data_IF_211176392837
#
_entry.id   IF_211176392837
#
_cell.length_a   1.000
_cell.length_b   1.000
_cell.length_c   1.000
_cell.angle_alpha   90.00
_cell.angle_beta   90.00
_cell.angle_gamma   90.00
#
_symmetry.space_group_name_H-M   'P 1'
#
loop_
_entity.id
_entity.type
_entity.pdbx_description
1 polymer ?
#
# COMPACT_ATOMS: atom_id res chain seq x y z
N UNK A 1 6.45 13.17 44.60
CA UNK A 1 4.72 12.28 44.12
C UNK A 1 3.98 13.69 43.52
N UNK A 2 3.52 13.54 43.05
CA UNK A 2 2.05 14.59 42.20
C UNK A 2 1.28 14.35 43.54
N UNK A 3 0.40 15.94 43.80
CA UNK A 3 -1.07 15.37 44.75
C UNK A 3 -2.10 14.73 43.90
N UNK A 4 -3.00 13.88 44.52
CA UNK A 4 -4.02 13.48 44.02
C UNK A 4 -4.94 14.68 43.37
N UNK A 5 -5.86 14.54 42.05
CA UNK A 5 -6.69 15.49 41.74
C UNK A 5 -7.79 15.11 42.78
N UNK A 6 -8.62 16.17 42.48
CA UNK A 6 -10.15 16.04 43.45
C UNK A 6 -10.83 15.69 41.97
N UNK A 7 -11.98 14.82 42.79
CA UNK A 7 -12.89 13.88 41.66
C UNK A 7 -13.87 15.54 41.22
N UNK A 8 -14.35 15.30 40.01
CA UNK A 8 -14.96 16.22 39.28
C UNK A 8 -16.40 16.70 40.37
N UNK A 9 -16.87 15.19 40.36
CA UNK A 9 -18.18 15.13 41.23
C UNK A 9 -18.27 16.57 42.63
N UNK A 10 -16.84 16.21 43.44
CA UNK A 10 -16.85 17.09 44.42
C UNK A 10 -16.50 18.25 43.98
N UNK A 11 -15.75 18.56 43.25
CA UNK A 11 -15.57 20.09 42.71
C UNK A 11 -17.11 20.58 42.37
N UNK A 12 -17.93 20.13 41.86
CA UNK A 12 -19.59 20.49 41.60
C UNK A 12 -20.20 20.50 42.69
N UNK A 13 -19.46 19.87 44.19
CA UNK A 13 -20.55 20.27 44.67
C UNK A 13 -20.33 21.18 45.95
N UNK A 14 -18.60 21.73 45.71
CA UNK A 14 -18.04 23.16 46.12
C UNK A 14 -18.87 24.25 45.46
N UNK A 15 -19.07 23.83 44.22
CA UNK A 15 -19.82 24.92 43.68
C UNK A 15 -21.47 25.11 44.01
N UNK A 16 -21.94 24.42 44.08
CA UNK A 16 -23.47 24.07 44.93
C UNK A 16 -23.35 24.76 46.37
N UNK A 17 -22.50 24.28 47.06
CA UNK A 17 -22.52 24.36 48.49
C UNK A 17 -22.16 25.86 48.56
N UNK A 18 -21.55 26.50 48.31
CA UNK A 18 -20.76 28.04 47.60
C UNK A 18 -22.23 28.75 47.32
N UNK A 19 -22.87 28.58 46.26
CA UNK A 19 -24.45 29.02 45.55
C UNK A 19 -25.22 28.90 46.65
N UNK A 20 -24.97 28.13 47.67
CA UNK A 20 -26.35 27.98 48.81
C UNK A 20 -26.00 28.49 50.21
N UNK A 21 -24.19 29.67 50.03
CA UNK A 21 -23.97 30.94 50.80
C UNK A 21 -23.31 30.17 52.18
N UNK A 22 -22.85 28.78 51.86
CA UNK A 22 -21.86 28.28 53.25
C UNK A 22 -20.08 28.87 52.69
N UNK A 23 -19.50 29.55 54.07
CA UNK A 23 -18.04 29.70 53.86
C UNK A 23 -17.07 28.78 53.37
N UNK A 24 -15.99 29.15 52.80
CA UNK A 24 -15.16 28.12 52.76
C UNK A 24 -14.59 27.61 53.77
N UNK A 25 -14.34 27.71 54.66
CA UNK A 25 -13.87 26.55 56.11
C UNK A 25 -15.41 25.73 55.82
N UNK A 26 -16.48 25.88 56.29
CA UNK A 26 -17.53 24.86 56.46
C UNK A 26 -17.51 23.97 55.01
N UNK A 27 -17.48 24.16 54.29
CA UNK A 27 -17.41 23.65 52.86
C UNK A 27 -16.31 22.63 53.06
N UNK A 28 -15.04 23.03 53.15
CA UNK A 28 -13.80 22.74 53.96
C UNK A 28 -14.02 21.33 54.92
N UNK A 29 -14.92 21.15 55.77
CA UNK A 29 -15.15 20.32 56.59
C UNK A 29 -16.34 19.71 56.31
N UNK A 30 -17.60 19.91 55.91
CA UNK A 30 -18.06 19.27 55.41
C UNK A 30 -18.02 18.43 54.10
N UNK A 31 -16.97 18.52 52.96
CA UNK A 31 -16.43 17.91 51.95
C UNK A 31 -15.08 17.23 52.06
N UNK A 32 -14.87 17.49 53.46
CA UNK A 32 -13.34 16.35 54.19
C UNK A 32 -12.01 17.05 53.29
N UNK A 33 -12.02 18.22 52.44
CA UNK A 33 -11.13 18.94 51.95
C UNK A 33 -10.12 19.60 52.17
N UNK A 34 -9.07 19.87 51.55
CA UNK A 34 -8.31 21.30 52.01
C UNK A 34 -8.89 22.45 51.44
N UNK A 35 -9.10 23.45 52.39
CA UNK A 35 -9.46 25.19 52.08
C UNK A 35 -8.82 25.53 50.98
N UNK A 36 -7.61 25.33 50.55
CA UNK A 36 -6.85 25.90 49.48
C UNK A 36 -7.47 25.35 48.44
N UNK A 37 -8.19 23.82 48.69
CA UNK A 37 -8.46 23.41 47.02
C UNK A 37 -9.96 23.87 46.76
N UNK A 38 -10.68 23.94 48.26
CA UNK A 38 -12.24 24.71 47.62
C UNK A 38 -11.98 26.21 47.23
N UNK A 39 -11.22 27.04 47.75
CA UNK A 39 -10.64 28.42 46.81
C UNK A 39 -10.22 28.56 45.75
N UNK A 40 -9.28 27.42 45.43
CA UNK A 40 -9.15 27.02 43.76
C UNK A 40 -10.03 26.33 42.94
N UNK A 41 -10.77 25.61 43.54
CA UNK A 41 -11.87 25.36 42.88
C UNK A 41 -13.04 26.83 42.35
N UNK A 42 -13.27 27.40 43.59
CA UNK A 42 -13.95 28.66 43.17
C UNK A 42 -13.29 29.50 42.36
N UNK A 43 -12.42 30.28 42.69
CA UNK A 43 -11.32 30.89 41.96
C UNK A 43 -11.27 30.54 40.18
N UNK A 44 -11.36 29.34 40.21
CA UNK A 44 -11.41 28.95 38.52
C UNK A 44 -12.47 28.33 38.05
N UNK A 45 -13.50 28.37 38.70
CA UNK A 45 -15.49 28.41 38.13
C UNK A 45 -15.44 29.49 37.98
N UNK A 46 -15.11 30.90 38.71
CA UNK A 46 -15.56 32.05 38.93
C UNK A 46 -14.89 33.06 37.10
N UNK A 47 -13.47 32.20 36.81
CA UNK A 47 -12.87 32.67 35.40
C UNK A 47 -13.22 32.27 34.43
N UNK A 48 -13.64 30.87 34.50
CA UNK A 48 -13.54 29.59 33.28
C UNK A 48 -15.19 28.94 33.11
N UNK A 49 -16.05 29.35 34.55
CA UNK A 49 -17.26 28.73 34.21
C UNK A 49 -17.42 27.12 34.55
N UNK A 50 -16.08 26.37 34.80
CA UNK A 50 -16.19 25.07 34.37
C UNK A 50 -15.10 24.17 35.62
N UNK A 51 -15.15 23.04 36.69
CA UNK A 51 -14.80 22.65 37.01
C UNK A 51 -14.23 21.26 36.34
N UNK A 52 -14.19 21.22 35.42
CA UNK A 52 -13.70 20.13 34.02
C UNK A 52 -11.77 20.39 34.33
N UNK A 53 -11.12 19.71 34.60
CA UNK A 53 -9.46 19.62 34.54
C UNK A 53 -9.06 19.69 32.90
N UNK A 54 -8.41 20.72 32.80
CA UNK A 54 -7.41 21.24 31.30
C UNK A 54 -6.84 19.59 30.83
N UNK A 55 -6.40 19.01 30.26
CA UNK A 55 -5.46 18.16 29.90
C UNK A 55 -4.58 19.06 29.74
N UNK A 56 -3.43 18.50 30.61
CA UNK A 56 -2.11 18.96 30.72
C UNK A 56 -1.47 18.86 29.29
N UNK A 57 -0.48 19.85 28.68
CA UNK A 57 0.54 19.97 27.44
C UNK A 57 0.87 18.69 27.14
N UNK A 58 0.83 17.82 27.98
CA UNK A 58 1.65 16.38 27.76
C UNK A 58 3.48 16.57 27.97
N UNK A 59 3.90 15.76 27.03
CA UNK A 59 5.48 15.80 26.90
C UNK A 59 5.75 16.51 25.39
N UNK A 60 6.23 17.15 25.27
CA UNK A 60 6.64 17.88 24.27
C UNK A 60 7.59 17.36 23.11
N UNK A 61 7.05 17.00 21.93
CA UNK A 61 8.09 16.18 21.09
C UNK A 61 9.29 16.70 20.91
N UNK A 62 9.96 15.69 20.33
CA UNK A 62 11.70 15.76 20.36
C UNK A 62 11.58 16.37 18.85
N UNK A 63 11.10 16.24 17.99
CA UNK A 63 10.57 16.57 16.62
C UNK A 63 9.71 17.98 16.63
N UNK A 64 10.28 19.09 16.05
CA UNK A 64 9.52 20.32 15.74
C UNK A 64 8.81 20.06 14.51
N UNK A 65 7.28 20.75 14.48
CA UNK A 65 6.76 20.95 13.08
C UNK A 65 7.11 21.46 11.81
N UNK A 66 8.36 22.07 12.07
CA UNK A 66 9.01 22.10 10.72
C UNK A 66 9.99 20.83 10.82
N UNK A 67 10.46 20.04 11.57
CA UNK A 67 11.55 18.82 10.82
C UNK A 67 10.40 18.01 10.25
N UNK A 68 9.55 17.74 11.16
CA UNK A 68 8.33 16.31 10.52
C UNK A 68 8.03 16.51 9.14
N UNK A 69 7.84 17.45 7.91
CA UNK A 69 7.82 17.31 6.52
C UNK A 69 8.78 17.34 6.24
N UNK A 70 10.42 17.77 6.64
CA UNK A 70 11.29 17.24 6.04
C UNK A 70 11.40 15.51 6.05
N UNK A 71 11.43 15.01 7.02
CA UNK A 71 11.30 13.58 7.24
C UNK A 71 9.93 12.79 5.94
N UNK A 72 8.75 13.54 5.59
CA UNK A 72 7.98 12.60 5.05
C UNK A 72 8.81 13.45 3.42
N UNK A 73 9.56 14.57 3.29
CA UNK A 73 9.71 14.91 2.22
C UNK A 73 10.92 13.75 1.74
N UNK A 74 11.79 13.32 2.42
CA UNK A 74 12.66 12.40 2.31
C UNK A 74 12.56 11.13 1.60
N UNK A 75 10.90 10.47 2.17
CA UNK A 75 10.73 9.45 2.22
C UNK A 75 9.84 9.59 1.03
N UNK A 76 9.23 10.92 0.51
CA UNK A 76 8.39 11.04 -0.81
C UNK A 76 9.73 10.87 -2.15
N UNK A 77 11.00 11.16 -1.89
CA UNK A 77 12.14 11.14 -2.86
C UNK A 77 12.76 9.75 -2.88
N UNK A 78 12.61 9.32 -1.92
CA UNK A 78 12.91 7.76 -2.21
C UNK A 78 11.61 6.48 -1.64
N UNK A 79 10.39 6.59 -1.79
CA UNK A 79 9.25 5.71 -1.23
C UNK A 79 9.70 4.57 -0.72
N UNK A 80 11.31 3.78 -1.28
CA UNK A 80 11.86 2.52 -0.66
C UNK A 80 12.24 2.56 0.19
N UNK A 81 12.75 3.86 0.77
CA UNK A 81 13.50 3.91 2.30
C UNK A 81 12.91 3.09 3.72
N UNK A 82 13.08 2.00 3.71
CA UNK A 82 12.79 1.46 5.18
C UNK A 82 12.80 2.69 6.57
N UNK A 83 11.76 2.12 7.33
CA UNK A 83 11.82 2.92 8.55
C UNK A 83 13.12 3.18 9.57
N UNK A 84 13.98 2.04 9.33
CA UNK A 84 15.33 2.37 9.86
C UNK A 84 16.35 3.16 9.08
N UNK A 85 15.72 2.99 7.87
CA UNK A 85 16.93 3.98 7.12
C UNK A 85 16.38 5.75 7.37
N UNK A 86 15.37 5.91 7.60
CA UNK A 86 14.64 7.11 7.63
C UNK A 86 15.20 7.53 9.63
N UNK A 87 15.18 6.46 10.23
CA UNK A 87 15.68 6.77 11.66
C UNK A 87 17.22 7.05 11.14
N UNK A 88 17.81 6.41 10.71
CA UNK A 88 19.24 6.75 10.51
C UNK A 88 19.48 8.66 9.90
N UNK A 89 18.40 8.40 8.96
CA UNK A 89 18.62 9.91 8.12
C UNK A 89 18.38 11.01 9.28
N UNK A 90 17.32 10.56 10.30
CA UNK A 90 16.90 11.70 11.32
C UNK A 90 18.57 12.14 12.47
N UNK A 91 18.67 10.78 12.34
CA UNK A 91 20.24 10.60 13.30
C UNK A 91 21.16 11.80 12.91
N UNK A 92 21.48 11.65 11.47
CA UNK A 92 22.95 12.20 10.52
C UNK A 92 22.31 13.64 10.09
N UNK A 93 20.58 13.84 10.14
CA UNK A 93 20.77 14.97 9.36
C UNK A 93 20.13 15.74 10.37
N UNK A 94 19.51 15.78 11.45
CA UNK A 94 19.19 16.97 12.34
C UNK A 94 19.54 16.14 13.54
N UNK A 95 20.33 15.36 13.77
CA UNK A 95 21.35 15.43 15.21
C UNK A 95 20.50 14.62 16.16
N UNK A 96 19.36 13.94 16.21
CA UNK A 96 18.35 13.81 17.04
C UNK A 96 18.14 12.28 17.22
N UNK A 97 18.29 11.26 18.10
CA UNK A 97 17.68 9.78 18.47
C UNK A 97 16.32 9.35 18.70
N UNK A 98 15.53 9.06 17.55
CA UNK A 98 14.19 9.19 17.51
C UNK A 98 14.29 6.91 17.31
N UNK A 99 12.92 7.02 18.20
CA UNK A 99 12.45 5.46 17.44
C UNK A 99 12.04 5.41 15.81
N UNK A 100 12.05 4.15 15.63
CA UNK A 100 11.25 3.83 14.51
C UNK A 100 9.52 3.76 15.00
N UNK A 101 9.01 3.64 15.68
CA UNK A 101 7.70 4.10 16.58
C UNK A 101 7.56 5.64 16.21
N UNK A 102 8.68 6.34 16.37
CA UNK A 102 8.22 7.67 16.53
C UNK A 102 8.17 8.30 15.08
N UNK A 103 9.20 7.60 13.99
CA UNK A 103 8.98 7.78 12.44
C UNK A 103 7.58 7.50 12.16
N UNK A 104 7.18 6.35 12.36
CA UNK A 104 6.37 5.63 11.69
C UNK A 104 4.83 6.42 12.31
N UNK A 105 4.86 6.93 13.36
CA UNK A 105 3.71 8.07 13.98
C UNK A 105 3.66 8.98 12.75
N UNK A 106 4.91 9.67 12.85
CA UNK A 106 5.16 11.37 11.74
C UNK A 106 4.83 10.68 10.06
N UNK A 107 5.03 9.58 9.52
CA UNK A 107 4.69 9.80 8.23
C UNK A 107 3.17 9.01 8.41
N UNK A 108 2.55 8.54 9.12
CA UNK A 108 1.00 8.25 9.41
C UNK A 108 0.26 9.80 10.00
N UNK A 109 0.79 10.79 11.06
CA UNK A 109 0.25 11.94 10.78
C UNK A 109 0.05 12.76 9.28
N UNK A 110 1.07 12.56 8.58
CA UNK A 110 0.93 12.62 7.08
C UNK A 110 0.23 11.88 5.76
N UNK A 111 -0.41 10.75 6.50
CA UNK A 111 -1.35 10.20 5.51
C UNK A 111 -0.57 9.14 4.75
N UNK A 112 0.50 8.80 4.99
CA UNK A 112 1.72 8.02 4.15
C UNK A 112 1.23 6.68 4.97
N UNK A 113 0.98 5.69 3.81
CA UNK A 113 1.23 4.09 4.12
C UNK A 113 1.87 3.06 3.40
N UNK A 114 1.88 2.13 4.06
CA UNK A 114 2.90 1.20 3.14
C UNK A 114 2.16 0.28 1.72
N UNK A 115 2.71 0.15 1.25
CA UNK A 115 2.38 -0.65 -0.21
C UNK A 115 3.04 -1.33 -0.48
N UNK A 116 2.30 -2.82 -1.20
CA UNK A 116 3.38 -3.37 -2.07
C UNK A 116 3.36 -3.17 -3.31
N UNK A 117 4.70 -2.92 -3.99
CA UNK A 117 4.65 -2.18 -5.03
C UNK A 117 4.70 -3.04 -6.55
N UNK A 118 3.69 -3.23 -7.32
CA UNK A 118 2.91 -3.53 -8.06
C UNK A 118 4.14 -3.75 -9.07
N UNK A 119 4.30 -5.30 -9.40
CA UNK A 119 5.17 -5.38 -10.67
C UNK A 119 4.79 -5.40 -12.12
N UNK A 120 5.69 -4.71 -12.96
CA UNK A 120 4.87 -4.40 -13.78
C UNK A 120 6.67 -4.52 -14.91
N UNK A 121 5.91 -4.76 -16.42
CA UNK A 121 7.38 -4.47 -17.45
C UNK A 121 7.62 -3.20 -17.64
N UNK A 122 9.07 -2.72 -17.78
CA UNK A 122 8.56 -1.53 -18.85
C UNK A 122 8.44 -1.30 -19.48
N UNK A 123 7.59 -0.64 -20.23
CA UNK A 123 7.24 -0.37 -21.38
C UNK A 123 7.50 0.75 -22.06
N UNK A 124 8.40 0.92 -23.11
CA UNK A 124 9.10 2.21 -23.60
C UNK A 124 8.06 3.02 -24.45
N UNK A 125 8.32 4.13 -24.72
CA UNK A 125 7.15 4.64 -25.49
C UNK A 125 6.45 3.78 -27.13
N UNK A 126 7.69 3.50 -27.54
CA UNK A 126 7.47 3.10 -29.22
C UNK A 126 6.39 1.23 -28.79
N UNK A 127 6.45 0.70 -27.84
CA UNK A 127 5.75 -0.56 -27.54
C UNK A 127 4.30 0.14 -27.13
N UNK A 128 4.46 1.37 -26.17
CA UNK A 128 2.83 2.01 -26.09
C UNK A 128 2.45 2.41 -27.44
N UNK A 129 2.85 2.93 -27.93
CA UNK A 129 1.98 3.24 -28.77
C UNK A 129 1.37 2.05 -29.91
N UNK A 130 2.41 1.06 -29.88
CA UNK A 130 1.99 -0.45 -30.98
C UNK A 130 0.48 -1.04 -30.35
N UNK A 131 1.10 -0.69 -28.75
CA UNK A 131 0.20 -1.57 -28.28
C UNK A 131 -1.46 -0.57 -28.52
N UNK A 132 -1.43 0.59 -28.07
CA UNK A 132 -2.55 1.33 -28.54
C UNK A 132 -3.00 1.14 -29.51
N UNK A 133 -2.38 1.19 -31.10
CA UNK A 133 -2.77 0.93 -32.12
C UNK A 133 -3.15 -0.45 -32.31
N UNK A 134 -2.78 -2.02 -31.41
CA UNK A 134 -3.17 -2.08 -32.01
C UNK A 134 -4.84 -2.86 -31.19
N UNK A 135 -4.98 -1.82 -30.01
CA UNK A 135 -5.99 -2.26 -29.39
C UNK A 135 -7.35 -0.96 -30.15
N UNK A 136 -6.97 -0.09 -30.83
CA UNK A 136 -7.57 0.62 -32.12
C UNK A 136 -7.99 -0.20 -33.10
N UNK A 137 -7.10 -0.78 -33.97
CA UNK A 137 -7.55 -1.70 -34.87
C UNK A 137 -8.47 -2.72 -34.44
N UNK A 138 -8.48 -3.52 -33.53
CA UNK A 138 -9.32 -4.74 -32.93
C UNK A 138 -10.69 -4.49 -31.87
N UNK A 139 -11.05 -3.21 -31.68
CA UNK A 139 -11.95 -2.52 -30.62
C UNK A 139 -13.27 -2.85 -31.26
N UNK A 140 -13.87 -2.49 -32.65
CA UNK A 140 -14.75 -2.87 -32.89
C UNK A 140 -14.79 -4.61 -33.45
N UNK A 141 -14.09 -5.75 -33.83
CA UNK A 141 -14.02 -6.90 -33.76
C UNK A 141 -14.94 -7.81 -33.39
N UNK A 142 -15.82 -8.13 -33.95
CA UNK A 142 -16.97 -9.06 -33.50
C UNK A 142 -16.50 -10.31 -32.75
N UNK A 143 -17.18 -10.74 -31.91
CA UNK A 143 -16.95 -11.76 -30.73
C UNK A 143 -16.80 -13.13 -31.96
N UNK A 144 -17.03 -13.52 -33.13
CA UNK A 144 -16.76 -14.17 -34.44
C UNK A 144 -15.43 -14.06 -35.00
N UNK A 145 -14.95 -12.78 -35.20
CA UNK A 145 -13.78 -12.70 -35.32
C UNK A 145 -12.48 -13.38 -34.48
N UNK A 146 -12.58 -12.88 -33.24
CA UNK A 146 -12.21 -13.16 -31.80
C UNK A 146 -12.20 -14.62 -31.59
N UNK A 147 -13.45 -15.46 -32.33
CA UNK A 147 -13.67 -17.02 -31.93
C UNK A 147 -12.58 -17.43 -33.35
N UNK A 148 -12.36 -17.17 -34.15
CA UNK A 148 -11.32 -17.83 -34.76
C UNK A 148 -9.93 -17.45 -34.68
N UNK A 149 -9.72 -17.01 -33.25
CA UNK A 149 -7.87 -16.93 -33.08
C UNK A 149 -7.55 -17.89 -32.52
N UNK A 150 -6.03 -18.78 -32.70
CA UNK A 150 -5.74 -19.62 -31.81
C UNK A 150 -4.17 -18.70 -31.37
N UNK A 151 -4.74 -18.54 -29.95
CA UNK A 151 -3.23 -18.63 -29.40
C UNK A 151 -2.81 -19.14 -28.72
N UNK A 152 -0.88 -19.00 -29.05
CA UNK A 152 0.07 -19.69 -28.50
C UNK A 152 0.71 -19.17 -27.55
N UNK A 153 1.37 -19.77 -26.15
CA UNK A 153 2.03 -18.96 -25.55
C UNK A 153 3.03 -20.18 -24.95
N UNK A 154 4.35 -19.57 -24.55
CA UNK A 154 4.61 -20.35 -23.35
C UNK A 154 4.82 -19.36 -22.19
N UNK A 155 4.49 -20.85 -21.46
CA UNK A 155 5.23 -20.56 -19.81
C UNK A 155 6.13 -21.16 -18.75
N UNK A 156 7.00 -20.66 -17.93
CA UNK A 156 7.88 -21.56 -17.28
C UNK A 156 7.15 -21.32 -16.13
N UNK A 157 7.00 -22.68 -14.93
CA UNK A 157 6.66 -23.27 -13.75
C UNK A 157 7.84 -23.44 -13.43
N UNK A 158 8.19 -22.10 -12.05
CA UNK A 158 9.10 -22.59 -11.42
C UNK A 158 8.80 -22.82 -9.89
N UNK A 159 9.27 -23.53 -8.97
CA UNK A 159 8.63 -24.57 -8.09
C UNK A 159 9.09 -23.45 -6.39
N UNK A 160 10.33 -22.75 -6.70
CA UNK A 160 10.24 -22.14 -5.34
C UNK A 160 10.38 -20.52 -5.79
N UNK A 161 9.57 -19.39 -5.71
CA UNK A 161 9.93 -18.26 -6.32
C UNK A 161 8.99 -17.16 -5.56
N UNK A 162 10.20 -17.32 -3.90
CA UNK A 162 9.64 -16.28 -2.52
C UNK A 162 10.35 -15.31 -3.24
N UNK A 163 9.05 -14.14 -3.55
CA UNK A 163 8.83 -12.98 -4.21
C UNK A 163 9.51 -12.17 -3.43
N UNK A 164 10.40 -11.48 -3.79
CA UNK A 164 10.83 -10.02 -3.51
C UNK A 164 10.05 -8.88 -3.47
N UNK A 165 9.20 -9.45 -2.42
CA UNK A 165 8.28 -7.80 -2.35
C UNK A 165 8.86 -6.49 -1.81
N UNK A 166 8.53 -5.63 -2.62
CA UNK A 166 9.37 -4.32 -2.62
C UNK A 166 8.04 -3.62 -1.85
N UNK A 167 8.37 -2.81 -0.55
CA UNK A 167 7.76 -2.14 0.22
C UNK A 167 7.79 -0.55 -0.32
N UNK A 168 6.80 -0.18 -0.56
CA UNK A 168 7.17 1.61 -0.43
C UNK A 168 6.16 1.91 0.20
N UNK A 169 5.78 3.52 0.79
CA UNK A 169 5.46 4.25 1.26
C UNK A 169 5.14 5.55 0.68
N UNK A 170 4.05 5.99 0.87
CA UNK A 170 2.93 7.08 -0.16
C UNK A 170 2.01 7.48 0.23
N UNK A 171 1.43 8.75 -0.10
CA UNK A 171 0.69 9.13 0.91
C UNK A 171 -0.84 8.09 0.29
N UNK A 172 -1.75 8.03 1.18
CA UNK A 172 -3.02 7.00 0.90
C UNK A 172 -3.82 7.36 -0.51
N UNK A 173 -3.96 8.56 -1.24
CA UNK A 173 -3.93 9.01 -2.48
C UNK A 173 -3.36 8.86 -3.95
N UNK A 174 -2.39 8.23 -4.05
CA UNK A 174 -1.36 8.54 -4.64
C UNK A 174 -1.36 7.12 -5.53
N UNK A 175 -2.20 6.31 -5.01
CA UNK A 175 -2.27 4.87 -5.79
C UNK A 175 -2.35 4.73 -6.80
N UNK A 176 -2.71 5.94 -7.69
CA UNK A 176 -3.27 5.78 -8.94
C UNK A 176 -1.66 6.03 -10.26
N UNK A 177 -0.80 6.19 -9.77
CA UNK A 177 -0.05 7.14 -10.51
C UNK A 177 1.59 5.81 -10.38
N UNK A 178 1.24 4.16 -10.08
CA UNK A 178 2.66 3.63 -10.03
C UNK A 178 2.82 2.97 -11.59
N UNK A 179 4.59 4.25 -12.45
CA UNK A 179 4.84 3.54 -13.42
C UNK A 179 6.30 2.86 -12.90
N UNK A 180 6.60 2.16 -11.73
CA UNK A 180 7.71 1.47 -11.55
C UNK A 180 8.02 -0.40 -12.25
N UNK A 181 8.53 -0.02 -13.21
CA UNK A 181 9.01 -1.64 -13.93
C UNK A 181 10.15 -1.78 -12.73
N UNK A 182 9.48 -3.74 -12.46
CA UNK A 182 10.26 -4.48 -12.10
C UNK A 182 10.70 -5.40 -13.26
N UNK A 183 12.30 -5.07 -12.74
CA UNK A 183 12.96 -5.98 -14.09
C UNK A 183 12.91 -7.59 -13.71
N UNK A 184 12.51 -8.38 -14.64
CA UNK A 184 12.26 -9.61 -14.48
C UNK A 184 13.49 -10.60 -13.71
N UNK A 185 13.43 -10.56 -12.20
CA UNK A 185 14.62 -11.58 -11.38
C UNK A 185 15.51 -12.86 -12.60
N UNK A 186 16.23 -13.33 -12.49
CA UNK A 186 16.75 -14.31 -12.89
C UNK A 186 16.35 -15.85 -12.04
N UNK A 187 15.93 -16.16 -13.45
CA UNK A 187 14.96 -17.53 -13.19
C UNK A 187 16.03 -18.96 -12.43
N UNK A 188 15.54 -19.90 -11.55
CA UNK A 188 15.99 -20.29 -10.84
C UNK A 188 15.37 -22.17 -11.50
N UNK A 189 16.13 -22.92 -11.66
CA UNK A 189 15.36 -24.18 -12.37
C UNK A 189 13.69 -24.31 -12.41
N UNK A 190 13.14 -24.86 -13.56
CA UNK A 190 11.62 -24.97 -13.63
C UNK A 190 11.35 -25.65 -14.70
N UNK A 191 10.03 -25.93 -14.94
CA UNK A 191 9.49 -26.49 -16.62
C UNK A 191 8.65 -25.37 -17.45
N UNK A 192 9.76 -25.65 -18.87
CA UNK A 192 9.15 -24.83 -19.60
C UNK A 192 7.57 -25.69 -20.70
N UNK A 193 6.65 -25.09 -20.46
CA UNK A 193 5.40 -25.44 -21.17
C UNK A 193 4.67 -24.76 -22.56
N UNK A 194 4.89 -25.32 -23.14
CA UNK A 194 3.96 -24.80 -24.59
C UNK A 194 2.57 -25.54 -24.57
N UNK A 195 1.53 -24.43 -24.78
CA UNK A 195 0.45 -24.70 -24.96
C UNK A 195 -0.45 -23.99 -26.05
N UNK A 196 -1.90 -24.01 -26.19
CA UNK A 196 -2.53 -23.08 -26.92
C UNK A 196 -3.99 -23.06 -27.29
N UNK A 197 -4.66 -21.57 -26.83
CA UNK A 197 -6.13 -21.74 -26.36
C UNK A 197 -6.76 -21.16 -27.46
N UNK A 198 -8.29 -22.20 -27.83
CA UNK A 198 -9.14 -21.56 -28.88
C UNK A 198 -10.40 -21.31 -27.90
N UNK A 199 -11.25 -20.27 -28.63
CA UNK A 199 -12.73 -20.35 -27.73
C UNK A 199 -13.62 -21.73 -27.46
N UNK A 200 -12.93 -22.99 -28.64
CA UNK A 200 -13.38 -24.32 -28.11
C UNK A 200 -12.85 -25.11 -27.38
N UNK A 201 -11.81 -24.36 -26.63
CA UNK A 201 -10.96 -25.01 -25.69
C UNK A 201 -9.66 -24.72 -25.69
N UNK A 202 -8.79 -25.69 -25.37
CA UNK A 202 -7.47 -25.69 -24.23
C UNK A 202 -6.90 -26.77 -25.26
N UNK A 203 -5.24 -26.80 -25.78
CA UNK A 203 -4.93 -27.38 -26.89
C UNK A 203 -3.83 -28.10 -25.51
N UNK A 204 -3.11 -29.57 -25.44
CA UNK A 204 -2.33 -30.50 -24.71
C UNK A 204 -1.32 -28.97 -24.43
N UNK A 205 -0.90 -29.95 -22.86
CA UNK A 205 0.11 -28.93 -22.66
C UNK A 205 1.90 -29.82 -22.55
N UNK A 206 2.43 -29.29 -23.40
CA UNK A 206 3.74 -29.76 -24.53
C UNK A 206 4.99 -29.15 -23.44
N UNK A 207 5.34 -29.98 -22.18
CA UNK A 207 6.40 -30.33 -21.43
C UNK A 207 7.77 -29.93 -22.81
N UNK A 208 8.48 -29.11 -22.08
CA UNK A 208 9.99 -29.09 -22.99
C UNK A 208 11.09 -28.91 -21.80
N UNK A 209 11.90 -29.71 -22.09
CA UNK A 209 13.48 -29.05 -21.48
C UNK A 209 14.55 -28.12 -21.76
N UNK A 210 14.77 -27.59 -20.92
CA UNK A 210 15.73 -26.41 -20.82
C UNK A 210 15.45 -25.43 -22.00
N UNK A 211 15.90 -24.51 -22.45
CA UNK A 211 15.84 -23.19 -23.43
C UNK A 211 15.30 -24.14 -24.77
N UNK A 212 13.89 -23.43 -24.81
CA UNK A 212 13.26 -23.02 -26.10
C UNK A 212 14.14 -23.00 -27.58
N UNK A 213 14.54 -23.02 -28.21
CA UNK A 213 15.24 -22.76 -29.39
C UNK A 213 14.53 -22.89 -30.68
N UNK A 214 14.61 -22.26 -31.82
CA UNK A 214 13.77 -22.04 -33.01
C UNK A 214 13.54 -23.72 -33.81
N UNK A 215 14.33 -24.75 -33.81
CA UNK A 215 14.06 -26.15 -34.11
C UNK A 215 12.95 -26.82 -33.46
N UNK A 216 13.37 -26.60 -31.71
CA UNK A 216 12.42 -27.19 -30.88
C UNK A 216 11.00 -26.68 -31.11
N UNK A 217 10.78 -24.98 -31.05
CA UNK A 217 9.84 -24.84 -31.41
C UNK A 217 8.68 -25.29 -32.64
N UNK A 218 9.82 -25.25 -33.65
CA UNK A 218 8.85 -25.69 -34.90
C UNK A 218 8.68 -27.62 -34.69
N UNK A 219 9.39 -28.10 -34.00
CA UNK A 219 8.58 -29.09 -33.71
C UNK A 219 7.60 -29.80 -33.02
N UNK A 220 7.53 -28.33 -31.78
CA UNK A 220 6.35 -28.29 -31.28
C UNK A 220 5.17 -28.06 -32.13
N UNK A 221 5.22 -27.12 -32.73
CA UNK A 221 4.08 -26.64 -33.84
C UNK A 221 3.91 -27.98 -34.82
N UNK A 222 4.70 -28.45 -35.31
CA UNK A 222 4.36 -29.15 -36.48
C UNK A 222 3.56 -30.36 -35.58
N UNK A 223 3.83 -31.09 -34.45
CA UNK A 223 3.26 -32.06 -33.49
C UNK A 223 1.99 -31.43 -32.90
N UNK A 224 1.88 -30.50 -32.78
CA UNK A 224 0.66 -29.91 -32.04
C UNK A 224 -0.61 -28.99 -32.88
N UNK A 225 -0.20 -28.42 -33.64
CA UNK A 225 -0.97 -27.06 -33.61
C UNK A 225 -2.02 -28.08 -35.33
N UNK A 226 -1.74 -28.80 -35.40
CA UNK A 226 -2.55 -29.31 -36.70
C UNK A 226 -4.23 -29.61 -35.67
N UNK A 227 -3.97 -30.44 -33.90
CA UNK A 227 -4.61 -30.60 -33.68
C UNK A 227 -5.69 -29.15 -32.96
N UNK A 228 -5.23 -27.97 -32.78
CA UNK A 228 -5.57 -26.78 -32.69
C UNK A 228 -6.65 -26.27 -34.25
N UNK A 229 -6.14 -26.57 -35.27
CA UNK A 229 -7.59 -26.39 -36.26
C UNK A 229 -8.37 -27.71 -36.43
N UNK A 230 -7.76 -29.00 -36.37
CA UNK A 230 -9.04 -29.65 -35.98
C UNK A 230 -10.29 -29.19 -35.27
N UNK A 231 -10.02 -28.55 -33.98
CA UNK A 231 -10.98 -28.18 -33.31
C UNK A 231 -11.85 -26.77 -33.64
N UNK A 232 -11.17 -26.05 -34.51
CA UNK A 232 -11.49 -24.50 -35.30
C UNK A 232 -12.33 -24.82 -36.28
N UNK A 233 -11.71 -25.49 -37.41
CA UNK A 233 -12.12 -25.72 -38.70
C UNK A 233 -13.82 -26.35 -38.98
N UNK A 234 -14.18 -26.98 -38.46
CA UNK A 234 -15.70 -27.40 -38.08
C UNK A 234 -16.25 -25.72 -37.96
N UNK A 235 -15.97 -25.09 -37.36
CA UNK A 235 -16.90 -24.01 -36.63
C UNK A 235 -16.53 -22.84 -37.35
N UNK A 236 -15.38 -22.67 -38.23
CA UNK A 236 -14.67 -21.55 -38.69
C UNK A 236 -15.40 -21.60 -40.46
N UNK A 237 -15.97 -20.60 -40.81
CA UNK A 237 -16.99 -19.87 -42.13
C UNK A 237 -15.29 -19.38 -42.92
N UNK A 238 -14.30 -18.89 -41.99
CA UNK A 238 -13.52 -17.64 -42.41
C UNK A 238 -12.05 -18.04 -42.11
N UNK A 239 -10.89 -17.78 -42.44
CA UNK A 239 -9.73 -17.65 -42.43
C UNK A 239 -9.63 -17.85 -40.61
N UNK A 240 -8.93 -18.54 -40.64
CA UNK A 240 -8.11 -18.95 -39.11
C UNK A 240 -6.66 -18.23 -39.03
N UNK A 241 -6.72 -17.49 -37.72
CA UNK A 241 -6.12 -16.28 -37.32
C UNK A 241 -4.65 -17.26 -36.17
N UNK A 242 -3.75 -17.57 -36.37
CA UNK A 242 -2.80 -17.85 -35.57
C UNK A 242 -1.67 -16.37 -34.50
N UNK A 243 -2.07 -16.57 -33.55
CA UNK A 243 -1.57 -15.59 -32.48
C UNK A 243 -0.28 -15.95 -31.83
N UNK A 244 1.17 -15.16 -31.71
CA UNK A 244 1.93 -15.44 -31.09
C UNK A 244 2.33 -14.48 -30.82
N UNK A 245 3.91 -14.43 -29.99
CA UNK A 245 4.67 -13.58 -29.21
C UNK A 245 5.22 -13.07 -30.37
N UNK A 246 6.44 -11.88 -29.67
CA UNK A 246 7.12 -11.61 -31.26
C UNK A 246 8.61 -11.60 -30.82
N UNK A 247 8.54 -13.01 -30.06
CA UNK A 247 10.12 -13.73 -29.60
C UNK A 247 10.83 -13.55 -31.02
N UNK A 248 12.26 -13.73 -30.77
CA UNK A 248 13.16 -13.64 -31.57
C UNK A 248 13.64 -15.24 -31.95
#
# INVERSE_FOLDING_TARGET
>A
MGRKAVDTAIKRSIIVLRDSGMSQHEISQKLNISRHCVKQTIRKFNELHTVATKPGAGRHSKLTDRQKPAITLQQVRDDTLSLTDLVRYVQTNLNLTVSRRTVSRILHEFDMISYIAPRKPRINYRQRCARLRWCYQHLTWPEKDWSNIIFTDESNFEVLNRKNRIYIRRFRNDLKRFERSQQRVHRGGGVGIWSYLTCHGLGPLVFYDGSLNSDKYIDILDKHLPTAFEKCLPHSSHEILLQQDNAR
#
